data_IF_279528357642
#
_entry.id   IF_279528357642
#
_cell.length_a   1.000
_cell.length_b   1.000
_cell.length_c   1.000
_cell.angle_alpha   90.00
_cell.angle_beta   90.00
_cell.angle_gamma   90.00
#
_symmetry.space_group_name_H-M   'P 1'
#
loop_
_entity.id
_entity.type
_entity.pdbx_description
1 polymer ?
#
# COMPACT_ATOMS: atom_id res chain seq x y z
N UNK A 1 -3.25 -5.95 -18.77
CA UNK A 1 -3.27 -4.62 -19.68
C UNK A 1 -2.90 -3.77 -18.85
N UNK A 2 -1.23 -3.55 -18.39
CA UNK A 2 -0.76 -2.17 -17.42
C UNK A 2 -1.57 -0.92 -17.82
N UNK A 3 -2.46 -0.50 -16.92
CA UNK A 3 -2.88 1.12 -17.56
C UNK A 3 -1.80 1.86 -17.01
N UNK A 4 -1.90 2.99 -18.26
CA UNK A 4 -0.33 3.21 -17.52
C UNK A 4 -0.67 4.65 -16.60
N UNK A 5 -0.92 4.18 -15.77
CA UNK A 5 -0.76 4.69 -14.23
C UNK A 5 0.33 5.55 -14.68
N UNK A 6 0.35 7.05 -14.23
CA UNK A 6 0.95 8.02 -14.34
C UNK A 6 1.64 8.19 -12.69
N UNK A 7 3.23 8.12 -12.62
CA UNK A 7 4.32 8.27 -11.62
C UNK A 7 3.27 9.17 -10.29
N UNK A 8 2.45 9.90 -10.63
CA UNK A 8 2.46 11.02 -9.89
C UNK A 8 0.83 9.88 -9.25
N UNK A 9 0.26 9.78 -9.74
CA UNK A 9 -1.63 8.72 -9.21
C UNK A 9 -0.93 7.55 -8.75
N UNK A 10 0.22 6.66 -9.12
CA UNK A 10 0.56 5.75 -8.19
C UNK A 10 1.12 6.17 -6.90
N UNK A 11 1.97 7.05 -6.87
CA UNK A 11 2.33 7.54 -5.67
C UNK A 11 1.11 7.87 -5.04
N UNK A 12 -0.03 8.67 -5.07
CA UNK A 12 -1.29 9.13 -4.77
C UNK A 12 -2.26 7.94 -4.02
N UNK A 13 -2.09 6.64 -4.50
CA UNK A 13 -2.72 5.40 -4.73
C UNK A 13 -1.91 4.53 -3.23
N UNK A 14 -0.40 4.95 -3.24
CA UNK A 14 0.46 4.33 -2.13
C UNK A 14 -0.20 5.17 -1.00
N UNK A 15 -0.07 6.62 -1.23
CA UNK A 15 -0.34 7.31 -0.17
C UNK A 15 -1.58 7.27 0.46
N UNK A 16 -2.64 7.14 -0.13
CA UNK A 16 -4.18 7.01 0.12
C UNK A 16 -4.20 5.84 1.23
N UNK A 17 -3.68 4.43 0.64
CA UNK A 17 -3.45 3.01 1.34
C UNK A 17 -2.89 3.25 2.77
N UNK A 18 -1.66 3.89 2.46
CA UNK A 18 -0.68 4.15 3.40
C UNK A 18 -1.36 5.18 4.79
N UNK A 19 -2.38 6.16 4.35
CA UNK A 19 -2.86 6.92 5.23
C UNK A 19 -4.30 6.26 5.94
N UNK A 20 -5.09 5.73 5.07
CA UNK A 20 -5.77 4.46 5.52
C UNK A 20 -5.47 3.37 6.81
N UNK A 21 -4.23 3.40 6.43
CA UNK A 21 -3.75 1.81 7.16
C UNK A 21 -3.23 2.72 8.81
N UNK A 22 -2.84 4.00 8.71
CA UNK A 22 -2.75 4.52 9.82
C UNK A 22 -3.55 4.96 10.35
N UNK A 23 -4.71 5.81 9.91
CA UNK A 23 -5.59 5.13 10.23
C UNK A 23 -6.48 4.54 11.13
N UNK A 24 -6.21 3.26 10.63
CA UNK A 24 -6.91 1.65 11.28
C UNK A 24 -6.36 1.46 12.50
N UNK A 25 -4.70 1.83 12.38
CA UNK A 25 -3.58 1.45 13.54
C UNK A 25 -4.41 2.59 14.79
N UNK A 26 -4.39 3.54 14.49
CA UNK A 26 -5.05 5.00 15.57
C UNK A 26 -5.85 4.62 16.03
N UNK A 27 -7.19 4.19 14.94
CA UNK A 27 -8.59 3.91 15.76
C UNK A 27 -8.58 2.34 16.43
N UNK A 28 -7.32 1.48 16.26
CA UNK A 28 -7.24 -0.01 16.41
C UNK A 28 -9.12 -0.54 16.03
N UNK A 29 -8.95 -0.38 14.73
CA UNK A 29 -10.42 -0.66 13.98
C UNK A 29 -9.78 -1.82 13.22
N UNK A 30 -9.35 -3.36 14.10
CA UNK A 30 -9.05 -4.61 13.42
C UNK A 30 -9.61 -5.29 12.08
N UNK A 31 -10.96 -4.27 12.03
CA UNK A 31 -11.45 -4.83 10.82
C UNK A 31 -11.24 -3.87 9.59
N UNK A 32 -11.26 -2.43 9.73
CA UNK A 32 -10.12 -2.30 8.52
C UNK A 32 -9.03 -2.33 7.84
N UNK A 33 -8.09 -2.59 9.21
CA UNK A 33 -7.27 -3.16 9.48
C UNK A 33 -6.90 -4.39 8.56
N UNK A 34 -7.24 -5.36 9.00
CA UNK A 34 -7.61 -6.70 8.31
C UNK A 34 -7.87 -6.90 6.49
N UNK A 35 -8.91 -5.87 6.30
CA UNK A 35 -9.44 -5.70 5.31
C UNK A 35 -7.70 -4.87 4.27
N UNK A 36 -7.42 -4.37 4.89
CA UNK A 36 -6.07 -2.97 4.02
C UNK A 36 -4.91 -4.40 4.07
N UNK A 37 -4.71 -5.72 4.92
CA UNK A 37 -3.98 -6.55 5.28
C UNK A 37 -4.27 -7.82 3.75
N UNK A 38 -5.74 -7.88 4.07
CA UNK A 38 -6.70 -9.04 2.81
C UNK A 38 -5.88 -9.03 1.32
N UNK A 39 -4.43 -9.73 1.50
CA UNK A 39 -3.13 -9.59 0.16
C UNK A 39 -4.14 -10.42 -0.64
N UNK A 40 -5.07 -11.55 -0.11
CA UNK A 40 -5.24 -12.73 -0.98
C UNK A 40 -6.78 -13.01 -1.71
N UNK A 41 -7.55 -12.20 -1.79
CA UNK A 41 -9.12 -12.62 -2.74
C UNK A 41 -10.13 -11.26 -2.96
N UNK A 42 -10.18 -9.73 -2.77
CA UNK A 42 -10.38 -8.96 -3.13
C UNK A 42 -9.98 -8.48 -4.63
N UNK A 43 -11.00 -8.11 -5.63
CA UNK A 43 -10.40 -7.23 -7.05
C UNK A 43 -10.14 -5.96 -6.29
N UNK A 44 -9.66 -5.34 -4.77
CA UNK A 44 -9.70 -4.30 -4.46
C UNK A 44 -8.10 -3.93 -4.45
N UNK A 45 -7.00 -5.52 -4.38
CA UNK A 45 -5.81 -5.16 -4.36
C UNK A 45 -4.76 -4.96 -6.13
N UNK A 46 -5.75 -5.29 -6.98
CA UNK A 46 -5.26 -5.09 -8.54
C UNK A 46 -4.97 -3.29 -8.46
N UNK A 47 -6.05 -2.19 -8.11
CA UNK A 47 -5.14 -0.87 -8.15
C UNK A 47 -3.73 -0.45 -7.70
N UNK A 48 -3.33 -1.20 -6.44
CA UNK A 48 -2.16 -0.90 -5.41
C UNK A 48 -0.76 -1.81 -6.09
N UNK A 49 -1.00 -2.98 -6.73
CA UNK A 49 -0.49 -3.82 -6.84
C UNK A 49 0.28 -3.24 -8.19
N UNK A 50 -0.87 -2.95 -9.16
CA UNK A 50 -0.33 -1.23 -10.25
C UNK A 50 0.59 -0.40 -10.13
N UNK A 51 0.41 0.49 -9.19
CA UNK A 51 1.01 1.76 -8.27
C UNK A 51 2.31 1.14 -7.78
N UNK A 52 2.42 0.15 -7.30
CA UNK A 52 3.90 -0.51 -6.33
C UNK A 52 4.51 -1.11 -7.75
N UNK A 53 4.37 -1.52 -8.62
CA UNK A 53 4.87 -1.51 -10.20
C UNK A 53 5.00 -0.70 -10.81
N UNK A 54 4.78 0.65 -10.93
CA UNK A 54 5.16 1.35 -11.43
C UNK A 54 5.98 2.43 -10.64
N UNK A 55 6.01 2.24 -9.48
CA UNK A 55 6.86 3.37 -8.48
C UNK A 55 8.01 2.40 -7.25
N UNK A 56 9.20 2.24 -8.24
CA UNK A 56 9.76 1.05 -6.93
C UNK A 56 10.41 1.81 -5.58
N UNK A 57 10.41 2.75 -5.72
CA UNK A 57 11.14 3.53 -4.46
C UNK A 57 9.87 4.03 -3.80
N UNK A 58 8.69 3.08 -3.52
CA UNK A 58 7.62 2.75 -2.67
C UNK A 58 7.97 2.17 -0.81
N UNK A 59 9.18 2.27 -0.74
CA UNK A 59 9.86 1.60 0.13
C UNK A 59 10.20 2.55 1.14
N UNK A 60 11.12 3.77 0.17
CA UNK A 60 11.45 4.77 0.95
C UNK A 60 10.33 5.99 1.48
N UNK A 61 8.95 6.35 0.18
CA UNK A 61 8.01 6.75 0.91
C UNK A 61 7.07 6.39 1.69
N UNK A 62 7.04 5.26 1.85
CA UNK A 62 6.68 4.54 3.08
C UNK A 62 7.06 4.89 4.36
N UNK A 63 8.51 5.21 4.49
CA UNK A 63 9.86 5.24 5.29
C UNK A 63 9.65 6.53 6.15
N UNK A 64 9.36 7.77 5.14
CA UNK A 64 9.71 8.96 5.23
C UNK A 64 8.44 9.25 5.98
N UNK A 65 6.85 8.62 5.22
CA UNK A 65 5.40 9.48 5.71
C UNK A 65 5.21 8.89 7.08
N UNK A 66 5.74 7.25 7.33
CA UNK A 66 5.54 6.42 8.72
C UNK A 66 6.75 5.93 9.31
N UNK A 67 7.56 6.72 10.10
CA UNK A 67 9.11 6.27 10.76
C UNK A 67 8.26 5.22 11.03
N UNK A 68 7.39 5.28 12.25
CA UNK A 68 7.02 4.63 13.56
C UNK A 68 6.88 2.71 12.91
N UNK A 69 6.20 2.80 11.41
CA UNK A 69 6.21 1.51 10.52
C UNK A 69 7.67 1.15 9.51
N UNK A 70 8.25 1.87 9.81
CA UNK A 70 9.58 1.67 8.68
C UNK A 70 10.23 0.06 8.30
N UNK A 71 10.00 -0.57 9.27
CA UNK A 71 10.90 -2.09 9.13
C UNK A 71 9.34 -3.05 8.92
N UNK A 72 7.91 -2.53 9.12
CA UNK A 72 7.03 -3.08 8.77
C UNK A 72 5.93 -3.00 7.49
N UNK A 73 6.33 -1.76 7.05
CA UNK A 73 5.46 -1.11 5.30
C UNK A 73 6.54 -1.98 4.19
N UNK A 74 8.08 -1.97 4.46
CA UNK A 74 8.50 -2.61 3.11
C UNK A 74 8.03 -3.66 2.99
N UNK A 75 8.21 -5.12 3.96
CA UNK A 75 7.89 -6.29 3.74
C UNK A 75 6.40 -6.21 3.47
N UNK A 76 5.49 -5.22 4.17
CA UNK A 76 4.02 -5.73 3.33
C UNK A 76 3.66 -5.15 1.97
N UNK A 77 4.27 -4.13 1.81
CA UNK A 77 4.43 -3.82 0.16
C UNK A 77 4.28 -4.60 -0.56
N UNK A 78 5.90 -5.43 -0.41
CA UNK A 78 6.72 -6.09 -1.20
C UNK A 78 5.43 -7.47 -1.61
N UNK A 79 4.83 -7.77 -0.31
CA UNK A 79 4.14 -8.73 -0.17
C UNK A 79 3.11 -8.49 -1.25
N UNK A 80 2.06 -7.30 -0.77
CA UNK A 80 1.19 -7.24 -1.54
C UNK A 80 1.73 -7.26 -3.51
N UNK A 81 3.01 -6.51 -3.82
CA UNK A 81 3.39 -6.46 -4.95
C UNK A 81 3.40 -8.03 -5.73
N UNK A 82 4.02 -9.20 -4.60
CA UNK A 82 4.51 -10.14 -5.25
C UNK A 82 3.38 -10.96 -5.33
N UNK A 83 1.66 -10.85 -4.96
CA UNK A 83 0.50 -11.33 -4.52
C UNK A 83 -0.18 -11.42 -5.53
N UNK A 84 0.21 -10.26 -6.90
CA UNK A 84 -1.07 -9.59 -7.45
C UNK A 84 -0.89 -9.79 -9.19
#
# INVERSE_FOLDING_TARGET
MAAYLSMGEAHRRIADYLSRLDDAISQSDGADLASLLAISSAPASTPLSDALAAFPDFPRLASDRFPHLSDFLPPLLRAIHSHS
#
